data_IF_603010101469
#
_entry.id   IF_603010101469
#
_cell.length_a   1.000
_cell.length_b   1.000
_cell.length_c   1.000
_cell.angle_alpha   90.00
_cell.angle_beta   90.00
_cell.angle_gamma   90.00
#
_symmetry.space_group_name_H-M   'P 1'
#
loop_
_entity.id
_entity.type
_entity.pdbx_description
1 polymer ?
#
# COMPACT_ATOMS: atom_id res chain seq x y z
N UNK A 1 1.12 -1.74 -19.11
CA UNK A 1 1.03 -3.20 -19.25
C UNK A 1 0.33 -3.31 -17.19
N UNK A 2 -0.74 -3.37 -17.17
CA UNK A 2 -1.12 -3.84 -15.98
C UNK A 2 -1.90 -5.22 -15.57
N UNK A 3 -0.60 -5.62 -14.90
CA UNK A 3 -0.56 -7.17 -14.68
C UNK A 3 -0.52 -6.81 -12.69
N UNK A 4 -1.85 -6.19 -12.63
CA UNK A 4 -2.23 -6.45 -11.07
C UNK A 4 -2.68 -7.92 -10.59
N UNK A 5 -1.49 -8.39 -9.96
CA UNK A 5 -1.79 -9.36 -8.94
C UNK A 5 -1.39 -9.40 -7.03
N UNK A 6 -2.52 -8.14 -7.27
CA UNK A 6 -3.10 -8.37 -5.23
C UNK A 6 -3.28 -9.61 -5.18
N UNK A 7 -2.64 -10.50 -4.32
CA UNK A 7 -3.26 -11.90 -3.72
C UNK A 7 -3.63 -11.66 -2.84
N UNK A 8 -5.08 -11.36 -2.55
CA UNK A 8 -5.49 -11.21 -1.69
C UNK A 8 -6.53 -12.20 -1.81
N UNK A 9 -6.73 -12.51 -0.40
CA UNK A 9 -8.00 -13.96 -0.20
C UNK A 9 -8.91 -13.14 0.49
N UNK A 10 -9.09 -11.82 0.52
CA UNK A 10 -10.22 -11.38 1.07
C UNK A 10 -10.89 -10.32 -0.23
N UNK A 11 -11.41 -10.91 -1.42
CA UNK A 11 -11.96 -10.08 -2.46
C UNK A 11 -13.12 -9.02 -2.08
N UNK A 12 -13.49 -9.52 -1.00
CA UNK A 12 -14.79 -8.28 -0.66
C UNK A 12 -14.69 -7.29 0.25
N UNK A 13 -13.33 -6.98 0.38
CA UNK A 13 -12.12 -5.83 1.19
C UNK A 13 -11.86 -5.45 0.28
N UNK A 14 -10.82 -5.66 -0.90
CA UNK A 14 -9.93 -5.13 -2.08
C UNK A 14 -10.57 -4.37 -2.73
N UNK A 15 -10.35 -3.18 -2.90
CA UNK A 15 -11.05 -2.76 -4.52
C UNK A 15 -9.40 -2.16 -5.29
N UNK A 16 -9.90 -2.33 -6.39
CA UNK A 16 -8.78 -2.24 -7.66
C UNK A 16 -9.20 -0.98 -8.51
N UNK A 17 -8.07 0.32 -8.44
CA UNK A 17 -8.07 1.94 -8.79
C UNK A 17 -7.42 1.38 -9.91
N UNK A 18 -7.78 1.52 -11.16
CA UNK A 18 -7.01 1.72 -12.64
C UNK A 18 -7.36 2.94 -13.45
N UNK A 19 -6.77 3.20 -14.38
CA UNK A 19 -7.11 4.63 -14.90
C UNK A 19 -7.91 4.15 -16.73
N UNK A 20 -8.06 2.70 -16.34
CA UNK A 20 -9.21 2.13 -17.73
C UNK A 20 -10.20 1.19 -17.63
N UNK A 21 -10.78 0.63 -18.27
CA UNK A 21 -11.51 -0.36 -18.38
C UNK A 21 -11.10 -1.82 -19.05
N UNK A 22 -10.48 -2.85 -17.60
CA UNK A 22 -10.55 -4.15 -18.13
C UNK A 22 -11.88 -5.17 -18.03
N UNK A 23 -11.62 -5.85 -18.94
CA UNK A 23 -13.24 -6.69 -18.54
C UNK A 23 -12.79 -8.02 -18.46
N UNK A 24 -11.46 -8.19 -18.82
CA UNK A 24 -10.77 -9.80 -17.76
C UNK A 24 -10.81 -9.15 -16.10
N UNK A 25 -10.14 -8.31 -15.89
CA UNK A 25 -10.30 -7.88 -14.04
C UNK A 25 -11.54 -7.64 -14.38
N UNK A 26 -12.41 -6.85 -14.70
CA UNK A 26 -14.01 -7.21 -14.10
C UNK A 26 -14.64 -8.30 -14.00
N UNK A 27 -14.17 -9.41 -14.70
CA UNK A 27 -15.23 -10.71 -14.80
C UNK A 27 -14.63 -11.49 -13.47
N UNK A 28 -13.36 -11.22 -13.15
CA UNK A 28 -12.92 -11.84 -11.58
C UNK A 28 -12.97 -11.09 -10.65
N UNK A 29 -12.89 -9.61 -10.41
CA UNK A 29 -12.94 -8.97 -9.62
C UNK A 29 -14.41 -8.21 -9.00
N UNK A 30 -15.68 -8.74 -10.04
CA UNK A 30 -16.88 -8.16 -10.64
C UNK A 30 -16.43 -6.26 -10.33
N UNK A 31 -17.80 -6.02 -9.37
CA UNK A 31 -18.09 -4.50 -8.72
C UNK A 31 -16.66 -3.64 -8.02
N UNK A 32 -15.16 -4.97 -8.01
CA UNK A 32 -14.13 -4.09 -7.01
C UNK A 32 -12.90 -3.23 -7.77
N UNK A 33 -13.36 -3.76 -9.10
CA UNK A 33 -12.18 -2.55 -9.97
C UNK A 33 -13.19 -1.16 -10.43
N UNK A 34 -12.94 -0.30 -9.73
CA UNK A 34 -12.94 0.74 -10.39
C UNK A 34 -12.18 1.61 -11.59
N UNK A 35 -12.96 1.89 -12.20
CA UNK A 35 -12.21 3.16 -13.17
C UNK A 35 -12.15 4.65 -12.58
N UNK A 36 -11.01 4.95 -12.15
CA UNK A 36 -11.02 6.40 -12.08
C UNK A 36 -10.89 7.68 -12.89
N UNK A 37 -11.07 7.61 -14.51
CA UNK A 37 -11.06 8.43 -15.46
C UNK A 37 -9.56 9.19 -14.84
N UNK A 38 -8.70 8.30 -14.22
CA UNK A 38 -7.57 9.74 -14.03
C UNK A 38 -6.85 9.32 -15.39
N UNK A 39 -5.63 10.27 -15.32
CA UNK A 39 -4.57 9.59 -16.45
C UNK A 39 -4.40 8.57 -16.27
N UNK A 40 -3.48 7.75 -17.38
CA UNK A 40 -2.62 6.55 -17.36
C UNK A 40 -1.19 6.77 -17.02
N UNK A 41 -0.59 8.45 -16.98
CA UNK A 41 0.66 8.66 -16.70
C UNK A 41 0.94 8.14 -15.52
N UNK A 42 2.59 7.76 -15.43
CA UNK A 42 2.62 7.99 -14.25
C UNK A 42 3.53 8.92 -13.34
N UNK A 43 2.45 10.55 -13.58
CA UNK A 43 2.99 11.40 -13.05
C UNK A 43 2.07 11.96 -11.82
N UNK A 44 3.21 12.70 -10.89
CA UNK A 44 2.37 13.06 -9.41
C UNK A 44 0.79 13.50 -9.54
N UNK A 45 0.78 14.35 -10.52
CA UNK A 45 -1.12 14.50 -10.77
C UNK A 45 -2.09 13.51 -10.65
N UNK A 46 -1.26 12.15 -12.07
CA UNK A 46 -1.78 11.05 -12.00
C UNK A 46 -2.12 10.02 -11.06
N UNK A 47 -0.75 10.18 -10.24
CA UNK A 47 -1.33 9.20 -8.74
C UNK A 47 -2.21 9.74 -7.88
N UNK A 48 -1.91 11.12 -7.22
CA UNK A 48 -3.19 11.76 -6.48
C UNK A 48 -4.36 12.08 -6.73
N UNK A 49 -4.67 12.12 -8.38
CA UNK A 49 -6.34 11.65 -8.80
C UNK A 49 -6.57 10.44 -8.24
N UNK A 50 -5.54 9.18 -8.58
CA UNK A 50 -6.47 7.90 -8.28
C UNK A 50 -6.55 7.90 -6.45
N UNK A 51 -5.52 8.36 -6.00
CA UNK A 51 -5.36 8.26 -4.55
C UNK A 51 -6.28 9.21 -3.88
N UNK A 52 -7.45 10.23 -4.70
CA UNK A 52 -8.25 10.69 -4.35
C UNK A 52 -9.67 10.32 -4.30
N UNK A 53 -9.78 9.11 -5.37
CA UNK A 53 -10.55 7.77 -5.57
C UNK A 53 -10.71 6.85 -4.68
N UNK A 54 -9.40 6.85 -4.17
CA UNK A 54 -9.04 5.48 -3.28
C UNK A 54 -10.46 6.05 -1.92
N UNK A 55 -8.88 7.41 -1.38
CA UNK A 55 -9.86 7.86 -0.58
C UNK A 55 -11.28 8.44 -0.28
N UNK A 56 -12.50 8.60 -1.19
CA UNK A 56 -13.05 8.97 -1.88
C UNK A 56 -14.62 7.64 -1.35
N UNK A 57 -13.86 6.72 -1.75
CA UNK A 57 -14.54 5.70 -2.33
C UNK A 57 -14.35 4.89 -0.72
N UNK A 58 -13.14 5.04 0.13
CA UNK A 58 -13.17 4.88 1.70
C UNK A 58 -14.24 5.21 2.08
N UNK A 59 -14.48 6.57 2.13
CA UNK A 59 -15.46 7.03 3.06
C UNK A 59 -16.51 6.82 2.99
N UNK A 60 -17.36 6.67 1.76
CA UNK A 60 -18.22 6.49 1.23
C UNK A 60 -18.63 4.63 1.52
N UNK A 61 -17.70 3.65 2.16
CA UNK A 61 -17.57 2.46 2.43
C UNK A 61 -18.35 2.01 3.70
N UNK A 62 -17.72 3.25 4.16
CA UNK A 62 -18.06 2.85 5.85
C UNK A 62 -17.03 2.04 6.63
N UNK A 63 -16.11 1.36 5.91
CA UNK A 63 -15.50 0.69 6.52
C UNK A 63 -14.48 1.26 7.92
N UNK A 64 -13.93 0.37 8.44
CA UNK A 64 -13.42 1.01 9.47
C UNK A 64 -11.61 1.54 9.87
N UNK A 65 -11.20 0.57 8.54
CA UNK A 65 -9.79 1.24 7.92
C UNK A 65 -9.47 0.93 6.39
N UNK A 66 -8.38 2.47 6.30
CA UNK A 66 -8.58 2.21 4.92
C UNK A 66 -6.50 1.98 5.04
N UNK A 67 -6.76 0.71 3.84
CA UNK A 67 -5.11 0.40 3.65
C UNK A 67 -4.90 0.37 2.20
N UNK A 68 -3.54 1.19 1.86
CA UNK A 68 -3.51 1.50 0.26
C UNK A 68 -1.93 0.52 0.36
N UNK A 69 -2.01 0.12 -1.15
CA UNK A 69 -0.83 -0.98 -1.63
C UNK A 69 -0.81 -0.73 -2.74
N UNK A 70 0.74 -1.00 -3.36
CA UNK A 70 0.76 -1.15 -4.60
C UNK A 70 0.59 -2.29 -5.60
N UNK A 71 0.52 -2.76 -6.38
CA UNK A 71 0.29 -3.85 -7.66
C UNK A 71 1.67 -4.71 -7.53
N UNK A 72 2.30 -4.21 -6.78
CA UNK A 72 3.37 -4.83 -6.71
C UNK A 72 3.81 -5.43 -5.47
N UNK A 73 3.11 -5.22 -4.44
CA UNK A 73 2.54 -5.57 -3.06
C UNK A 73 1.77 -7.08 -2.87
N UNK A 74 2.78 -7.64 -1.48
CA UNK A 74 1.87 -9.00 -1.12
C UNK A 74 1.26 -8.87 0.60
N UNK A 75 -0.37 -8.64 0.59
CA UNK A 75 -0.35 -8.40 1.83
C UNK A 75 -0.52 -9.82 2.67
N UNK A 76 -0.09 -9.80 3.81
CA UNK A 76 -0.48 -10.92 4.29
C UNK A 76 -1.72 -10.81 5.44
N UNK A 77 -2.73 -11.25 5.21
CA UNK A 77 -4.31 -10.66 5.69
C UNK A 77 -4.14 -11.33 7.48
N UNK A 78 -3.18 -12.07 7.87
CA UNK A 78 -3.58 -12.49 9.53
C UNK A 78 -2.89 -11.83 10.53
N UNK A 79 -1.77 -11.23 9.07
CA UNK A 79 -0.77 -10.12 10.23
C UNK A 79 -1.34 -8.53 10.48
N UNK A 80 -1.68 -8.61 9.41
CA UNK A 80 -2.46 -7.33 9.01
C UNK A 80 -4.14 -6.92 9.81
N UNK A 81 -4.80 -8.10 10.14
CA UNK A 81 -5.56 -8.30 10.79
C UNK A 81 -5.52 -8.13 12.29
N UNK A 82 -4.24 -9.01 12.82
CA UNK A 82 -3.50 -8.87 13.99
C UNK A 82 -3.28 -7.03 14.35
N UNK A 83 -2.15 -6.55 12.94
CA UNK A 83 -1.55 -5.17 13.97
C UNK A 83 -2.72 -4.34 13.84
N UNK A 84 -3.63 -4.10 12.93
CA UNK A 84 -5.15 -3.61 13.17
C UNK A 84 -6.01 -3.38 14.40
N UNK A 85 -6.35 -4.87 14.83
CA UNK A 85 -6.78 -5.16 15.63
C UNK A 85 -5.97 -4.30 16.99
N UNK A 86 -4.82 -3.86 17.40
CA UNK A 86 -4.45 -3.54 18.57
C UNK A 86 -4.74 -2.16 18.97
N UNK A 87 -5.63 -1.98 17.75
CA UNK A 87 -5.96 -0.16 18.12
C UNK A 87 -7.89 0.28 17.65
N UNK A 88 -8.00 1.01 18.13
CA UNK A 88 -9.37 1.09 17.82
C UNK A 88 -9.93 2.37 16.72
N UNK A 89 -10.46 1.70 16.21
CA UNK A 89 -10.68 2.25 15.05
C UNK A 89 -11.28 3.69 14.44
N UNK A 90 -11.75 4.31 15.74
CA UNK A 90 -12.31 5.97 16.13
C UNK A 90 -10.91 6.79 16.72
N UNK A 91 -10.29 6.27 16.99
CA UNK A 91 -9.02 7.16 17.17
C UNK A 91 -8.32 7.33 16.29
N UNK A 92 -7.31 8.65 16.43
CA UNK A 92 -6.67 8.98 15.70
C UNK A 92 -4.90 8.07 15.10
N UNK A 93 -5.10 7.00 14.39
CA UNK A 93 -4.27 5.85 13.84
C UNK A 93 -4.01 6.19 12.61
N UNK A 94 -2.50 6.37 11.89
CA UNK A 94 -1.75 6.27 10.82
C UNK A 94 -0.51 5.36 11.03
N UNK A 95 -0.63 4.42 10.37
CA UNK A 95 0.10 3.16 10.49
C UNK A 95 1.30 2.75 8.83
N UNK A 96 2.50 2.86 9.21
CA UNK A 96 3.10 2.37 7.76
C UNK A 96 4.97 2.85 8.60
N UNK A 97 5.25 2.58 7.14
CA UNK A 97 7.18 2.30 7.28
C UNK A 97 7.43 4.21 7.20
N UNK A 98 8.10 4.54 7.45
CA UNK A 98 8.61 6.06 7.17
C UNK A 98 9.38 5.55 5.83
N UNK A 99 9.57 6.37 5.21
CA UNK A 99 10.31 6.39 3.72
C UNK A 99 11.84 6.89 3.81
N UNK A 100 11.98 7.87 4.73
CA UNK A 100 13.20 8.74 5.42
C UNK A 100 13.86 8.22 6.49
N UNK A 101 15.09 8.36 6.86
CA UNK A 101 15.49 8.40 8.19
C UNK A 101 14.82 9.90 9.14
N UNK A 102 14.38 10.70 8.04
CA UNK A 102 14.40 11.94 8.50
C UNK A 102 12.99 12.61 8.20
N UNK A 103 12.37 13.39 8.82
CA UNK A 103 11.22 14.07 7.92
C UNK A 103 11.90 14.66 7.12
N UNK A 104 10.85 14.68 5.93
CA UNK A 104 10.58 15.68 4.44
C UNK A 104 10.66 16.80 4.85
N UNK A 105 10.97 17.97 4.56
CA UNK A 105 11.09 18.98 4.42
C UNK A 105 10.21 19.31 3.02
N UNK A 106 8.92 20.22 3.27
CA UNK A 106 8.15 21.08 2.34
C UNK A 106 7.68 22.73 2.39
N UNK A 107 8.04 22.97 1.04
CA UNK A 107 7.65 24.61 1.18
C UNK A 107 6.28 24.60 0.96
N UNK A 108 5.17 25.31 1.95
CA UNK A 108 4.19 25.82 2.08
C UNK A 108 4.30 27.27 1.41
N UNK A 109 3.05 27.10 0.27
CA UNK A 109 2.88 28.43 -0.19
C UNK A 109 1.69 29.26 0.77
N UNK A 110 1.95 30.09 1.08
CA UNK A 110 1.03 31.13 2.25
C UNK A 110 0.18 32.12 1.09
N UNK A 111 -1.26 32.87 1.21
CA UNK A 111 -1.92 33.71 0.33
C UNK A 111 -0.93 35.24 0.52
N UNK A 112 -0.34 35.06 1.72
CA UNK A 112 0.57 36.22 1.53
C UNK A 112 2.34 36.61 1.35
N UNK A 113 2.34 36.07 0.04
CA UNK A 113 3.67 36.02 -0.39
C UNK A 113 4.78 35.36 0.19
N UNK A 114 4.74 34.54 1.07
CA UNK A 114 5.36 33.80 1.75
C UNK A 114 5.73 32.52 1.73
N UNK A 115 6.66 31.40 1.26
CA UNK A 115 6.78 30.39 1.57
C UNK A 115 7.22 30.36 2.96
N UNK A 116 6.78 29.02 3.96
CA UNK A 116 6.88 28.57 5.16
C UNK A 116 7.04 27.08 4.69
N UNK A 117 8.58 26.72 5.25
CA UNK A 117 8.84 25.58 5.36
C UNK A 117 7.94 24.29 6.85
N UNK A 118 7.51 23.08 6.06
CA UNK A 118 7.12 22.85 6.92
C UNK A 118 7.77 20.93 7.48
N UNK A 119 7.85 20.41 7.98
CA UNK A 119 8.56 19.24 8.20
C UNK A 119 7.52 17.62 9.09
N UNK A 120 7.78 16.89 8.12
CA UNK A 120 6.66 16.16 8.54
C UNK A 120 7.46 14.43 8.04
N UNK A 121 6.73 13.46 8.80
CA UNK A 121 7.08 11.72 8.45
C UNK A 121 5.91 11.71 7.59
N UNK A 122 5.76 10.75 6.41
CA UNK A 122 5.34 9.85 5.80
C UNK A 122 5.29 8.50 5.66
N UNK A 123 4.45 7.69 5.44
CA UNK A 123 4.40 6.38 5.53
C UNK A 123 4.92 5.82 3.67
N UNK A 124 5.39 5.53 3.34
CA UNK A 124 5.96 5.13 2.06
C UNK A 124 5.17 4.18 1.30
N UNK A 125 4.52 4.77 -0.24
CA UNK A 125 2.87 4.44 -0.63
C UNK A 125 3.46 3.09 -0.92
N UNK A 126 4.56 2.41 -1.50
CA UNK A 126 5.23 1.18 -2.26
C UNK A 126 5.19 0.07 -1.35
N UNK A 127 5.11 0.52 0.26
CA UNK A 127 5.24 -0.13 1.36
C UNK A 127 4.06 -0.75 1.72
N UNK A 128 2.91 0.44 1.35
CA UNK A 128 2.02 -0.03 2.13
C UNK A 128 1.58 0.88 3.55
N UNK A 129 0.48 1.52 3.20
CA UNK A 129 -0.03 2.14 4.90
C UNK A 129 -1.45 2.19 4.99
N UNK A 130 -1.69 2.49 6.66
CA UNK A 130 -3.16 2.06 6.93
C UNK A 130 -3.71 3.30 7.64
N UNK A 131 -4.94 3.84 7.62
CA UNK A 131 -5.29 4.67 7.92
C UNK A 131 -6.95 4.42 8.84
N UNK A 132 -6.78 4.69 9.89
CA UNK A 132 -8.23 4.29 10.73
C UNK A 132 -9.36 5.78 10.14
N UNK A 133 -10.69 4.96 10.41
CA UNK A 133 -11.67 5.48 9.80
C UNK A 133 -12.04 6.85 10.83
N UNK A 134 -11.49 6.86 12.07
CA UNK A 134 -11.88 8.35 12.78
C UNK A 134 -10.80 9.02 12.28
N UNK A 135 -9.58 8.75 11.93
CA UNK A 135 -8.37 10.15 11.49
C UNK A 135 -8.88 10.05 9.88
N UNK A 136 -9.16 9.09 9.19
CA UNK A 136 -9.78 9.41 7.62
C UNK A 136 -11.04 10.92 7.61
N UNK A 137 -11.90 10.39 8.15
CA UNK A 137 -13.02 11.46 8.77
C UNK A 137 -12.46 13.07 9.07
N UNK A 138 -11.27 13.33 9.80
CA UNK A 138 -10.88 14.49 10.22
C UNK A 138 -9.88 14.85 8.69
N UNK A 139 -9.42 14.33 7.95
CA UNK A 139 -9.01 14.30 7.13
C UNK A 139 -9.61 15.22 5.37
N UNK A 140 -10.78 14.76 5.75
CA UNK A 140 -11.59 15.02 4.46
C UNK A 140 -11.93 16.37 3.75
N UNK A 141 -11.90 17.64 4.75
CA UNK A 141 -11.57 18.74 4.42
C UNK A 141 -10.31 19.24 3.37
N UNK A 142 -9.39 18.08 3.30
CA UNK A 142 -8.18 18.04 2.55
C UNK A 142 -8.29 16.88 1.52
N UNK A 143 -8.95 15.76 1.37
CA UNK A 143 -9.04 14.84 1.29
C UNK A 143 -10.02 14.65 -0.05
N UNK A 144 -11.32 14.53 0.52
CA UNK A 144 -12.33 14.37 -0.07
C UNK A 144 -12.82 15.32 -1.25
N UNK A 145 -13.52 14.71 -2.28
CA UNK A 145 -14.29 15.69 -3.09
C UNK A 145 -13.33 16.20 -4.12
N UNK A 146 -12.18 15.57 -4.14
CA UNK A 146 -11.09 16.51 -5.14
C UNK A 146 -9.99 16.95 -4.47
N UNK A 147 -10.43 17.18 -2.88
CA UNK A 147 -9.87 18.18 -2.65
C UNK A 147 -8.02 17.65 -2.29
N UNK A 148 -7.92 16.60 -2.15
CA UNK A 148 -6.40 15.75 -2.42
C UNK A 148 -5.55 16.22 -3.13
N UNK A 149 -6.39 16.66 -4.77
CA UNK A 149 -5.42 16.94 -5.90
C UNK A 149 -5.38 18.62 -5.48
N UNK A 150 -5.90 19.11 -4.96
CA UNK A 150 -5.69 20.56 -4.76
C UNK A 150 -4.51 20.64 -3.35
N UNK A 151 -4.44 19.75 -2.31
CA UNK A 151 -3.82 19.89 -1.32
C UNK A 151 -2.45 19.34 -2.31
N UNK A 152 -2.15 18.11 -2.73
CA UNK A 152 -0.99 17.94 -3.14
C UNK A 152 -0.41 18.83 -4.51
N UNK A 153 -1.33 19.56 -5.20
CA UNK A 153 -0.94 20.65 -6.12
C UNK A 153 0.15 22.12 -5.19
N UNK A 154 -1.10 22.44 -4.08
CA UNK A 154 -0.03 23.23 -2.99
C UNK A 154 1.18 22.85 -2.49
N UNK A 155 1.68 21.83 -2.47
CA UNK A 155 2.69 21.41 -1.84
C UNK A 155 3.80 20.66 -2.86
N UNK A 156 3.25 20.30 -3.70
CA UNK A 156 3.98 19.64 -5.23
C UNK A 156 4.94 18.33 -4.56
N UNK A 157 4.24 17.99 -3.46
CA UNK A 157 4.42 16.77 -3.80
C UNK A 157 3.50 14.73 -3.87
N UNK A 158 4.47 14.10 -4.24
CA UNK A 158 3.50 12.80 -4.20
C UNK A 158 2.35 12.31 -3.61
N UNK A 159 1.73 11.78 -4.02
CA UNK A 159 0.70 11.16 -3.11
C UNK A 159 0.40 10.81 -1.63
N UNK A 160 1.55 9.44 -1.62
CA UNK A 160 2.26 9.76 -0.28
C UNK A 160 2.74 10.52 0.59
N UNK A 161 3.38 10.94 0.42
CA UNK A 161 3.85 12.37 0.57
C UNK A 161 2.66 13.16 1.15
N UNK A 162 1.60 13.42 0.24
CA UNK A 162 0.21 14.30 0.41
C UNK A 162 -0.70 14.02 1.87
N UNK A 163 -0.98 12.43 1.76
CA UNK A 163 -1.09 11.70 2.78
C UNK A 163 -0.51 12.44 4.15
N UNK A 164 0.98 12.01 4.65
CA UNK A 164 2.05 12.59 5.30
C UNK A 164 1.57 13.97 5.47
N UNK A 165 1.57 14.83 4.83
CA UNK A 165 1.54 16.02 5.22
C UNK A 165 0.15 16.79 5.84
N UNK A 166 -1.18 15.99 5.08
CA UNK A 166 -2.20 16.16 5.92
C UNK A 166 -2.32 15.33 7.31
N UNK A 167 -1.95 14.55 7.29
CA UNK A 167 -2.15 13.91 8.99
C UNK A 167 -1.10 14.46 10.08
N UNK A 168 0.42 14.58 9.45
CA UNK A 168 1.47 14.93 10.66
C UNK A 168 1.16 16.67 10.52
N UNK A 169 1.10 17.35 9.13
CA UNK A 169 1.37 18.90 9.20
C UNK A 169 0.45 19.74 9.34
N UNK A 170 -0.89 19.11 8.98
CA UNK A 170 -2.13 19.86 9.21
C UNK A 170 -3.22 19.63 10.56
N UNK A 171 -3.23 17.58 10.57
CA UNK A 171 -3.84 17.15 11.49
C UNK A 171 -2.85 17.36 13.04
N UNK A 172 -1.72 17.11 13.23
CA UNK A 172 -0.72 16.55 14.00
C UNK A 172 -0.99 15.61 15.10
N UNK A 173 -1.08 14.33 14.02
CA UNK A 173 -1.51 13.03 14.58
C UNK A 173 -0.22 12.80 13.88
N UNK A 174 0.89 12.09 14.76
CA UNK A 174 2.20 11.44 14.40
C UNK A 174 2.06 9.97 13.60
N UNK A 175 2.76 9.77 12.62
CA UNK A 175 2.88 8.38 12.35
C UNK A 175 3.43 7.13 12.84
N UNK A 176 2.41 6.40 12.98
CA UNK A 176 3.04 5.35 13.88
C UNK A 176 4.36 4.53 13.40
N UNK A 177 5.66 4.28 13.70
CA UNK A 177 6.59 3.87 12.68
C UNK A 177 6.54 2.05 13.06
N UNK A 178 6.29 1.29 11.69
CA UNK A 178 6.50 -0.08 12.38
C UNK A 178 7.02 -0.69 10.76
N UNK A 179 7.52 -1.97 11.13
CA UNK A 179 8.70 -2.67 10.66
C UNK A 179 8.19 -4.03 10.10
N UNK A 180 6.71 -3.56 10.02
CA UNK A 180 5.95 -4.87 9.32
C UNK A 180 5.56 -5.06 8.00
N UNK A 181 5.69 -3.25 7.32
CA UNK A 181 5.64 -3.07 6.31
C UNK A 181 6.76 -2.74 5.38
N UNK A 182 6.78 -3.44 3.83
CA UNK A 182 8.18 -3.45 3.09
C UNK A 182 7.99 -2.85 1.91
N UNK A 183 8.71 -2.37 0.99
CA UNK A 183 9.10 -2.00 0.28
C UNK A 183 10.15 -2.58 -0.93
N UNK A 184 9.97 -2.35 -2.11
CA UNK A 184 10.77 -3.04 -3.39
C UNK A 184 11.84 -1.53 -3.00
N UNK A 185 11.92 -0.59 -2.50
CA UNK A 185 12.79 0.80 -1.96
C UNK A 185 14.27 -0.15 -1.43
N UNK A 186 13.39 -1.35 -0.62
CA UNK A 186 14.45 -1.76 0.79
C UNK A 186 15.34 -3.04 -0.16
N UNK A 187 16.42 -3.31 1.07
CA UNK A 187 16.56 -4.79 0.24
C UNK A 187 16.33 -6.26 1.04
N UNK A 188 15.01 -6.68 -0.28
CA UNK A 188 13.77 -7.43 1.04
C UNK A 188 14.92 -8.33 1.00
N UNK A 189 16.14 -9.37 0.19
CA UNK A 189 17.01 -9.94 0.78
C UNK A 189 17.84 -10.66 2.09
N UNK A 190 17.14 -9.15 2.71
CA UNK A 190 17.83 -8.92 4.25
C UNK A 190 16.97 -8.89 4.71
N UNK A 191 15.29 -9.31 4.99
CA UNK A 191 14.53 -9.32 5.48
C UNK A 191 15.21 -11.20 6.02
N UNK A 192 14.41 -11.23 7.77
CA UNK A 192 14.91 -12.70 8.42
C UNK A 192 13.91 -13.64 7.92
N UNK A 193 14.63 -14.41 7.15
CA UNK A 193 13.63 -15.76 6.74
C UNK A 193 12.82 -16.24 7.21
N UNK A 194 12.93 -16.18 8.88
CA UNK A 194 12.07 -17.19 9.67
C UNK A 194 10.66 -16.10 10.06
N UNK A 195 11.11 -14.43 9.90
CA UNK A 195 9.66 -14.02 10.64
C UNK A 195 8.98 -13.51 9.06
N UNK A 196 9.39 -13.70 7.76
CA UNK A 196 9.15 -13.23 6.33
C UNK A 196 7.28 -13.17 6.28
N UNK A 197 6.91 -14.31 7.10
CA UNK A 197 5.51 -14.77 6.89
C UNK A 197 4.73 -14.03 7.91
N UNK A 198 5.38 -13.27 8.97
CA UNK A 198 4.32 -12.42 10.28
C UNK A 198 4.75 -11.52 9.51
N UNK A 199 5.29 -10.54 9.20
CA UNK A 199 5.24 -9.12 8.13
C UNK A 199 4.11 -8.91 7.38
N UNK A 200 3.50 -7.83 7.45
CA UNK A 200 2.19 -7.30 7.14
C UNK A 200 1.91 -7.03 5.17
N UNK A 201 3.12 -6.28 4.70
CA UNK A 201 3.37 -6.22 3.37
C UNK A 201 4.91 -6.53 2.84
N UNK A 202 4.86 -7.23 1.81
CA UNK A 202 5.83 -7.31 1.29
C UNK A 202 6.02 -6.87 -0.11
N UNK A 203 7.08 -6.75 -1.28
CA UNK A 203 7.28 -6.03 -2.19
C UNK A 203 8.19 -6.78 -3.32
N UNK A 204 8.13 -6.59 -4.50
CA UNK A 204 9.30 -6.92 -5.11
C UNK A 204 9.59 -6.37 -6.36
N UNK A 205 11.02 -6.27 -6.46
CA UNK A 205 11.82 -5.11 -7.31
C UNK A 205 11.20 -5.44 -8.88
N UNK A 206 10.93 -4.37 -9.24
CA UNK A 206 10.89 -3.95 -10.76
C UNK A 206 11.51 -4.25 -11.59
N UNK A 207 11.73 -3.69 -13.26
CA UNK A 207 12.44 -4.58 -14.39
C UNK A 207 13.91 -3.76 -14.02
N UNK A 208 14.59 -3.16 -13.30
CA UNK A 208 15.78 -2.52 -13.08
C UNK A 208 16.35 -3.21 -11.99
N UNK A 209 15.44 -3.97 -10.74
CA UNK A 209 15.73 -4.49 -9.83
C UNK A 209 15.27 -5.97 -9.33
N UNK A 210 14.95 -7.01 -10.78
CA UNK A 210 14.43 -7.98 -10.32
C UNK A 210 14.71 -8.91 -9.29
N UNK A 211 16.01 -9.13 -9.10
CA UNK A 211 16.85 -9.76 -7.92
C UNK A 211 16.32 -9.37 -6.53
N UNK A 212 15.61 -8.21 -6.45
CA UNK A 212 15.21 -7.58 -5.05
C UNK A 212 13.73 -8.29 -4.79
N UNK A 213 13.88 -9.75 -4.02
CA UNK A 213 13.03 -10.50 -3.81
C UNK A 213 13.70 -11.04 -1.98
N UNK A 214 12.04 -11.21 -1.66
CA UNK A 214 11.94 -11.99 -0.39
C UNK A 214 13.23 -13.01 -0.26
N UNK A 215 14.56 -13.18 0.58
CA UNK A 215 14.76 -15.01 0.80
C UNK A 215 14.27 -15.62 1.53
N UNK A 216 13.13 -16.13 0.45
CA UNK A 216 12.60 -17.55 1.26
C UNK A 216 12.28 -18.78 0.28
N UNK A 217 12.37 -20.11 1.03
CA UNK A 217 12.41 -21.43 0.43
C UNK A 217 11.06 -21.88 0.12
N UNK A 218 10.69 -22.50 -0.72
CA UNK A 218 9.60 -23.24 -1.18
C UNK A 218 9.34 -24.19 -2.09
N UNK A 219 8.10 -24.51 -2.89
CA UNK A 219 7.96 -25.93 -3.61
C UNK A 219 8.05 -24.54 -5.03
N UNK A 220 8.76 -23.70 -5.33
CA UNK A 220 8.85 -22.62 -6.95
C UNK A 220 10.12 -22.75 -6.90
N UNK A 221 10.39 -22.56 -8.27
CA UNK A 221 11.94 -22.06 -8.53
C UNK A 221 11.68 -20.35 -9.41
N UNK A 222 12.84 -19.59 -8.89
CA UNK A 222 13.22 -18.20 -9.30
C UNK A 222 12.42 -17.79 -10.54
N UNK A 223 12.21 -18.88 -11.57
CA UNK A 223 11.91 -18.95 -13.21
C UNK A 223 10.47 -19.26 -12.98
N UNK A 224 9.92 -19.73 -11.82
CA UNK A 224 8.65 -20.02 -11.73
C UNK A 224 7.78 -19.08 -10.87
N UNK A 225 8.32 -18.55 -9.96
CA UNK A 225 8.07 -17.52 -9.06
C UNK A 225 8.85 -16.42 -8.77
N UNK A 226 9.17 -15.33 -9.42
CA UNK A 226 10.34 -14.44 -9.81
C UNK A 226 9.67 -13.22 -8.45
N UNK A 227 8.76 -13.20 -8.32
CA UNK A 227 8.21 -12.72 -7.10
C UNK A 227 8.85 -12.64 -5.91
N UNK A 228 8.39 -14.42 -5.66
CA UNK A 228 8.44 -15.09 -4.55
C UNK A 228 7.38 -15.19 -3.90
N UNK A 229 5.87 -14.45 -5.09
CA UNK A 229 4.63 -13.92 -4.26
C UNK A 229 3.98 -15.69 -4.01
N UNK A 230 4.38 -16.58 -5.50
CA UNK A 230 3.79 -17.93 -5.52
C UNK A 230 3.79 -18.43 -3.95
N UNK A 231 5.31 -18.64 -4.03
CA UNK A 231 6.04 -19.16 -2.44
C UNK A 231 5.41 -18.89 -1.61
N UNK A 232 5.48 -17.70 -1.08
CA UNK A 232 4.74 -17.03 -0.08
C UNK A 232 3.20 -17.43 0.16
N UNK A 233 2.46 -17.27 -0.97
CA UNK A 233 1.02 -17.99 -0.72
C UNK A 233 0.99 -19.34 -0.17
N UNK A 234 1.46 -20.13 -0.98
CA UNK A 234 1.99 -21.25 -0.93
C UNK A 234 2.06 -21.89 0.56
N UNK A 235 3.23 -21.26 1.33
CA UNK A 235 3.48 -21.83 2.58
C UNK A 235 2.18 -20.61 3.64
N UNK A 236 1.71 -19.93 3.12
CA UNK A 236 0.58 -19.58 4.23
C UNK A 236 -0.93 -19.94 3.92
N UNK A 237 -0.99 -20.61 2.61
CA UNK A 237 -2.02 -20.96 2.25
C UNK A 237 -1.54 -22.56 1.45
N UNK A 238 -1.49 -23.79 2.18
CA UNK A 238 -0.89 -25.09 1.37
C UNK A 238 -2.26 -25.55 1.00
N UNK A 239 -3.16 -25.59 1.51
CA UNK A 239 -4.46 -26.43 0.70
C UNK A 239 -5.01 -25.09 -0.81
N UNK A 240 -4.22 -24.74 -1.04
CA UNK A 240 -4.81 -23.56 -2.59
C UNK A 240 -4.17 -24.80 -3.67
N UNK A 241 -5.53 -25.24 -4.31
CA UNK A 241 -5.28 -26.36 -5.73
C UNK A 241 -4.08 -25.91 -6.39
N UNK A 242 -3.52 -24.98 -6.72
CA UNK A 242 -2.15 -24.48 -7.43
C UNK A 242 -0.72 -24.67 -7.00
N UNK A 243 -0.64 -24.97 -5.63
CA UNK A 243 0.54 -24.83 -4.72
C UNK A 243 1.11 -26.51 -5.08
N UNK A 244 2.55 -26.21 -4.84
CA UNK A 244 3.35 -27.80 -5.07
C UNK A 244 2.70 -28.49 -3.89
N UNK A 245 2.35 -29.71 -3.96
CA UNK A 245 1.91 -30.61 -2.98
C UNK A 245 3.27 -30.94 -2.67
N UNK A 246 3.96 -30.68 -1.21
CA UNK A 246 5.17 -31.63 -0.67
C UNK A 246 5.75 -33.16 -1.54
N UNK A 247 6.75 -33.44 -1.77
CA UNK A 247 7.27 -33.94 -2.47
C UNK A 247 6.93 -35.04 -0.88
N UNK A 248 6.66 -36.25 -1.29
CA UNK A 248 6.80 -37.24 0.15
C UNK A 248 8.25 -37.62 -0.29
N UNK A 249 9.28 -37.22 0.93
CA UNK A 249 10.50 -37.34 1.55
C UNK A 249 10.61 -38.81 1.59
N UNK A 250 11.24 -39.66 0.30
CA UNK A 250 11.20 -41.05 0.06
C UNK A 250 12.72 -40.59 1.10
N UNK A 251 12.98 -41.28 1.82
CA UNK A 251 13.74 -41.58 2.82
C UNK A 251 14.73 -42.51 2.57
N UNK A 252 16.16 -42.55 2.10
CA UNK A 252 16.92 -43.20 2.45
C UNK A 252 18.37 -42.79 2.88
#
# INVERSE_FOLDING_TARGET
>A
LCEFLIVCLCLFQTYLFSDGEDKQLQMRTGANIINTNCSAAHTRQALCCKMSVEYDKFIESQKKWFCHVDDDNYVILPSLLQLLSSYHHSQDVYLGRPSLDHPIEAAERIKSNGMVSVKFWFATGGAGFCISRGLALKMSPWASLGNFISTAEKIRLPDDCTIGYIIEALLEVALIHTHLFHSHLENLQKLPTDSVLEQVTLSYGGYENRRNVVSIVGGFSLVEDPTRFKTVHCLLYPDTDWCPKPKPHHGK
#
